data_IF_472529169221
#
_entry.id   IF_472529169221
#
_cell.length_a   1.000
_cell.length_b   1.000
_cell.length_c   1.000
_cell.angle_alpha   90.00
_cell.angle_beta   90.00
_cell.angle_gamma   90.00
#
_symmetry.space_group_name_H-M   'P 1'
#
loop_
_entity.id
_entity.type
_entity.pdbx_description
1 polymer ?
#
# COMPACT_ATOMS: atom_id res chain seq x y z
N UNK A 1 -4.05 -49.42 20.48
CA UNK A 1 -2.72 -49.28 19.66
C UNK A 1 -3.72 -48.45 18.75
N UNK A 2 -4.22 -47.20 18.87
CA UNK A 2 -4.40 -46.87 17.79
C UNK A 2 -3.59 -46.00 16.69
N UNK A 3 -3.55 -46.73 15.57
CA UNK A 3 -2.65 -46.01 14.09
C UNK A 3 -3.54 -44.71 14.14
N UNK A 4 -2.62 -43.48 14.64
CA UNK A 4 -2.97 -42.48 13.92
C UNK A 4 -3.09 -42.42 12.95
N UNK A 5 -3.62 -42.37 11.70
CA UNK A 5 -3.55 -42.62 10.22
C UNK A 5 -3.15 -40.83 9.96
N UNK A 6 -1.58 -41.13 9.91
CA UNK A 6 -1.32 -39.82 8.74
C UNK A 6 -2.23 -39.27 8.02
N UNK A 7 -2.09 -38.27 7.76
CA UNK A 7 -3.01 -37.00 6.50
C UNK A 7 -3.09 -38.04 5.44
N UNK A 8 -4.11 -37.85 4.85
CA UNK A 8 -4.56 -38.59 3.56
C UNK A 8 -3.53 -37.74 2.48
N UNK A 9 -3.52 -38.16 1.01
CA UNK A 9 -2.63 -37.89 -0.24
C UNK A 9 -3.48 -36.57 -0.50
N UNK A 10 -5.09 -36.47 -0.26
CA UNK A 10 -5.53 -35.26 -0.88
C UNK A 10 -4.72 -34.33 0.40
N UNK A 11 -5.28 -34.44 1.45
CA UNK A 11 -5.10 -33.40 2.68
C UNK A 11 -3.04 -32.74 2.20
N UNK A 12 -2.03 -33.79 1.65
CA UNK A 12 -0.90 -33.30 1.28
C UNK A 12 -0.75 -32.23 0.56
N UNK A 13 -1.52 -32.75 -0.79
CA UNK A 13 -1.69 -31.72 -1.72
C UNK A 13 -2.50 -30.49 -1.31
N UNK A 14 -3.04 -30.45 -0.49
CA UNK A 14 -4.13 -29.19 0.00
C UNK A 14 -2.71 -28.47 0.89
N UNK A 15 -2.33 -28.89 1.70
CA UNK A 15 -0.91 -28.42 2.50
C UNK A 15 0.22 -27.86 2.05
N UNK A 16 0.57 -28.71 0.86
CA UNK A 16 1.67 -27.99 -0.36
C UNK A 16 1.16 -26.72 -0.68
N UNK A 17 0.03 -26.71 -1.38
CA UNK A 17 -0.58 -25.68 -1.64
C UNK A 17 -0.51 -24.21 -1.22
N UNK A 18 -1.10 -24.75 0.16
CA UNK A 18 -0.91 -23.23 1.21
C UNK A 18 0.41 -23.30 1.65
N UNK A 19 0.95 -23.93 1.48
CA UNK A 19 2.53 -23.69 1.86
C UNK A 19 3.44 -23.05 0.58
N UNK A 20 3.17 -23.44 -0.68
CA UNK A 20 3.14 -22.60 -2.04
C UNK A 20 3.01 -21.29 -2.07
N UNK A 21 1.74 -21.20 -1.30
CA UNK A 21 0.91 -19.86 -1.83
C UNK A 21 2.13 -18.45 -1.13
N UNK A 22 2.15 -19.32 0.55
CA UNK A 22 2.96 -18.34 1.30
C UNK A 22 4.61 -18.06 0.46
N UNK A 23 4.98 -18.88 0.28
CA UNK A 23 6.40 -19.27 -0.32
C UNK A 23 6.60 -18.62 -1.16
N UNK A 24 5.87 -17.86 -2.42
CA UNK A 24 5.77 -16.91 -3.45
C UNK A 24 5.10 -16.26 -3.24
N UNK A 25 4.10 -16.00 -1.85
CA UNK A 25 3.40 -14.78 -2.26
C UNK A 25 4.40 -13.01 -2.56
N UNK A 26 5.55 -13.27 -2.13
CA UNK A 26 6.19 -11.77 -2.81
C UNK A 26 6.90 -11.41 -3.89
N UNK A 27 6.11 -12.82 -5.22
CA UNK A 27 6.48 -12.25 -6.27
C UNK A 27 5.44 -11.28 -6.56
N UNK A 28 3.89 -11.33 -6.27
CA UNK A 28 3.00 -10.66 -7.07
C UNK A 28 3.35 -9.07 -6.69
N UNK A 29 4.15 -9.06 -5.18
CA UNK A 29 4.03 -7.19 -4.71
C UNK A 29 5.67 -7.16 -5.65
N UNK A 30 6.22 -7.59 -5.96
CA UNK A 30 7.84 -7.41 -6.81
C UNK A 30 7.01 -7.39 -7.73
N UNK A 31 6.24 -7.79 -8.69
CA UNK A 31 5.73 -7.83 -9.61
C UNK A 31 4.99 -6.48 -10.07
N UNK A 32 4.30 -6.12 -9.02
CA UNK A 32 3.74 -4.86 -8.77
C UNK A 32 4.59 -3.37 -8.84
N UNK A 33 5.66 -3.72 -8.33
CA UNK A 33 6.50 -2.45 -7.64
C UNK A 33 6.90 -2.43 -9.13
N UNK A 34 7.58 -3.34 -10.32
CA UNK A 34 7.84 -3.60 -11.22
C UNK A 34 7.46 -2.66 -12.09
N UNK A 35 6.07 -3.16 -12.15
CA UNK A 35 5.24 -2.96 -13.20
C UNK A 35 4.45 -0.95 -12.99
N UNK A 36 4.61 -0.74 -11.84
CA UNK A 36 4.69 0.43 -11.45
C UNK A 36 5.78 1.70 -11.51
N UNK A 37 7.33 1.32 -11.16
CA UNK A 37 8.24 1.85 -11.78
C UNK A 37 8.25 1.64 -13.34
N UNK A 38 8.12 0.37 -14.09
CA UNK A 38 8.16 1.08 -15.14
C UNK A 38 7.14 1.66 -15.44
N UNK A 39 6.06 2.83 -15.39
CA UNK A 39 4.88 2.96 -15.60
C UNK A 39 3.44 2.56 -16.73
N UNK A 40 3.74 1.28 -16.19
CA UNK A 40 2.97 0.82 -16.76
C UNK A 40 1.55 1.54 -16.75
N UNK A 41 1.13 1.48 -15.36
CA UNK A 41 -0.07 1.92 -15.16
C UNK A 41 -0.36 3.31 -15.85
N UNK A 42 0.65 4.13 -16.03
CA UNK A 42 0.23 5.94 -16.52
C UNK A 42 0.11 5.31 -18.23
N UNK A 43 1.15 4.43 -18.55
CA UNK A 43 1.03 4.12 -20.11
C UNK A 43 -0.37 4.07 -20.27
N UNK A 44 -0.70 2.84 -19.50
CA UNK A 44 -2.78 2.22 -20.50
C UNK A 44 -3.52 3.65 -19.92
N UNK A 45 -3.33 3.86 -19.24
CA UNK A 45 -3.86 5.71 -18.75
C UNK A 45 -4.48 6.23 -19.62
N UNK A 46 -2.68 6.81 -20.46
CA UNK A 46 -2.60 8.29 -21.31
C UNK A 46 -3.22 7.53 -22.46
N UNK A 47 -2.73 6.50 -22.60
CA UNK A 47 -3.45 5.69 -24.02
C UNK A 47 -5.13 5.87 -24.41
N UNK A 48 -6.01 5.90 -23.47
CA UNK A 48 -7.12 6.17 -23.47
C UNK A 48 -7.46 5.30 -24.19
N UNK A 49 -7.79 4.18 -24.12
CA UNK A 49 -8.35 2.83 -25.08
C UNK A 49 -7.51 1.65 -24.00
N UNK A 50 -8.43 0.26 -24.02
CA UNK A 50 -7.30 -0.94 -24.05
C UNK A 50 -6.08 -0.76 -24.83
N UNK A 51 -4.50 -1.26 -24.21
CA UNK A 51 -3.56 -1.19 -25.23
C UNK A 51 -3.61 -2.69 -25.34
N UNK A 52 -2.85 -2.71 -26.19
CA UNK A 52 -1.94 -4.42 -27.18
C UNK A 52 -1.18 -4.43 -26.22
N UNK A 53 -0.39 -5.39 -26.33
CA UNK A 53 0.50 -6.22 -25.94
C UNK A 53 2.25 -5.20 -27.01
N UNK A 54 1.62 -5.70 -28.38
CA UNK A 54 2.62 -4.67 -28.84
C UNK A 54 2.66 -2.98 -28.56
N UNK A 55 1.65 -2.34 -28.31
CA UNK A 55 1.87 -1.18 -28.08
C UNK A 55 2.34 -0.27 -27.18
N UNK A 56 1.84 -1.15 -26.28
CA UNK A 56 2.53 -1.61 -24.21
C UNK A 56 4.18 -1.30 -24.64
N UNK A 57 4.73 -2.62 -24.75
CA UNK A 57 5.62 -2.21 -25.35
C UNK A 57 6.86 -1.80 -26.11
N UNK A 58 6.42 -1.14 -27.00
CA UNK A 58 6.44 0.33 -27.94
C UNK A 58 6.37 1.13 -26.70
N UNK A 59 5.62 1.82 -25.84
CA UNK A 59 5.36 2.82 -24.97
C UNK A 59 6.96 2.17 -23.66
N UNK A 60 6.85 1.40 -24.05
CA UNK A 60 7.76 1.10 -22.87
C UNK A 60 9.54 1.10 -23.15
N UNK A 61 10.05 2.20 -22.46
CA UNK A 61 11.83 2.31 -22.36
C UNK A 61 12.38 1.00 -21.73
N UNK A 62 12.80 -0.18 -22.56
CA UNK A 62 12.91 -1.25 -22.20
C UNK A 62 13.83 -2.12 -22.86
N UNK A 63 14.94 -2.52 -22.59
CA UNK A 63 15.44 -3.29 -23.45
C UNK A 63 15.13 -4.20 -24.47
N UNK A 64 15.25 -4.14 -25.87
CA UNK A 64 14.43 -4.94 -26.86
C UNK A 64 14.54 -6.47 -26.44
N UNK A 65 15.39 -6.87 -25.89
CA UNK A 65 16.04 -8.54 -25.46
C UNK A 65 15.38 -8.86 -24.40
N UNK A 66 13.89 -7.70 -23.17
CA UNK A 66 13.23 -7.97 -22.21
C UNK A 66 12.04 -7.67 -22.71
N UNK A 67 11.58 -7.47 -23.91
CA UNK A 67 9.99 -7.46 -24.32
C UNK A 67 9.08 -8.76 -23.75
N UNK A 68 9.86 -9.61 -24.64
CA UNK A 68 9.33 -11.25 -24.47
C UNK A 68 8.92 -11.36 -22.65
N UNK A 69 9.35 -10.55 -22.23
CA UNK A 69 9.28 -10.91 -20.63
C UNK A 69 7.98 -10.09 -19.96
N UNK A 70 7.33 -9.00 -21.11
CA UNK A 70 6.42 -8.04 -20.10
C UNK A 70 5.06 -8.91 -20.73
N UNK A 71 4.81 -9.55 -21.40
CA UNK A 71 3.52 -10.59 -21.09
C UNK A 71 3.82 -11.74 -20.30
N UNK A 72 4.57 -11.89 -19.59
CA UNK A 72 4.29 -13.07 -18.18
C UNK A 72 4.09 -12.14 -17.35
N UNK A 73 4.46 -10.81 -17.41
CA UNK A 73 4.64 -9.72 -15.70
C UNK A 73 3.10 -9.50 -16.21
N UNK A 74 2.39 -8.65 -17.24
CA UNK A 74 1.05 -8.31 -17.51
C UNK A 74 0.09 -9.79 -17.17
N UNK A 75 0.78 -10.88 -17.76
CA UNK A 75 -0.56 -12.39 -17.41
C UNK A 75 -0.28 -12.68 -15.62
N UNK A 76 0.57 -12.28 -15.11
CA UNK A 76 0.92 -12.17 -13.38
C UNK A 76 0.23 -10.91 -12.80
N UNK A 77 0.04 -10.03 -13.06
CA UNK A 77 -0.84 -9.06 -12.65
C UNK A 77 -2.24 -8.98 -12.87
N UNK A 78 -2.63 -9.24 -14.36
CA UNK A 78 -3.59 -10.12 -14.66
C UNK A 78 -4.60 -10.65 -13.96
N UNK A 79 -3.90 -12.02 -13.77
CA UNK A 79 -4.42 -12.76 -12.61
C UNK A 79 -4.52 -12.38 -11.13
N UNK A 80 -3.67 -11.35 -10.77
CA UNK A 80 -3.81 -10.92 -9.68
C UNK A 80 -4.80 -9.75 -9.37
N UNK A 81 -5.97 -9.47 -10.20
CA UNK A 81 -6.51 -8.33 -10.43
C UNK A 81 -5.91 -7.25 -10.52
N UNK A 82 -5.07 -6.39 -10.83
CA UNK A 82 -4.42 -5.35 -11.03
C UNK A 82 -4.50 -4.69 -12.64
N UNK A 83 -4.57 -5.72 -13.32
CA UNK A 83 -5.06 -5.45 -14.69
C UNK A 83 -6.22 -6.38 -15.11
N UNK A 84 -7.20 -5.87 -16.17
CA UNK A 84 -7.68 -6.98 -17.31
C UNK A 84 -7.31 -6.58 -18.37
N UNK A 85 -7.87 -8.10 -19.07
CA UNK A 85 -7.77 -8.50 -20.49
C UNK A 85 -9.27 -8.13 -20.98
N UNK A 86 -9.19 -7.46 -22.49
CA UNK A 86 -10.56 -7.14 -23.23
C UNK A 86 -9.84 -7.50 -24.69
N UNK A 87 -10.78 -7.82 -26.22
CA UNK A 87 -10.50 -7.98 -27.07
C UNK A 87 -10.95 -6.65 -27.46
N UNK A 88 -9.98 -6.55 -28.80
CA UNK A 88 -10.45 -5.05 -29.71
C UNK A 88 -9.49 -5.64 -30.79
N UNK A 89 -10.82 -4.50 -31.60
CA UNK A 89 -10.15 -4.92 -33.45
C UNK A 89 -9.20 -3.99 -33.92
N UNK A 90 -8.23 -4.56 -34.39
CA UNK A 90 -7.11 -4.10 -34.95
C UNK A 90 -7.02 -3.29 -36.38
N UNK A 91 -8.00 -3.92 -36.94
CA UNK A 91 -8.24 -3.43 -38.49
C UNK A 91 -9.85 -3.22 -38.51
N UNK A 92 -9.34 -1.73 -39.31
CA UNK A 92 -10.96 -1.54 -39.26
C UNK A 92 -11.38 -1.37 -41.10
N UNK A 93 -10.18 -1.54 -41.97
CA UNK A 93 -9.94 -1.35 -43.35
C UNK A 93 -9.64 -2.84 -44.12
N UNK A 94 -9.65 -4.15 -43.59
CA UNK A 94 -9.96 -5.35 -44.31
C UNK A 94 -11.37 -6.05 -44.04
N UNK A 95 -11.82 -6.65 -45.09
CA UNK A 95 -12.76 -7.97 -43.99
C UNK A 95 -12.66 -8.48 -43.20
N UNK A 96 -11.56 -9.07 -43.00
CA UNK A 96 -11.65 -9.75 -41.88
C UNK A 96 -11.06 -8.89 -40.66
N UNK A 97 -12.14 -9.47 -39.51
CA UNK A 97 -12.06 -8.45 -38.45
C UNK A 97 -11.27 -9.20 -37.26
N UNK A 98 -9.35 -8.75 -37.50
CA UNK A 98 -8.58 -9.04 -36.55
C UNK A 98 -8.59 -8.96 -34.73
N UNK A 99 -9.24 -9.74 -33.77
CA UNK A 99 -9.27 -9.44 -32.34
C UNK A 99 -7.74 -9.76 -32.10
N UNK A 100 -7.42 -8.39 -31.07
CA UNK A 100 -6.24 -8.97 -29.84
C UNK A 100 -6.89 -8.44 -28.82
N UNK A 101 -5.56 -9.66 -27.97
CA UNK A 101 -6.01 -9.28 -26.42
C UNK A 101 -5.38 -7.81 -26.22
N UNK A 102 -5.81 -6.80 -25.41
CA UNK A 102 -5.71 -5.67 -25.07
C UNK A 102 -6.12 -5.62 -23.59
N UNK A 103 -5.16 -4.93 -22.69
CA UNK A 103 -5.33 -4.54 -21.11
C UNK A 103 -5.83 -3.18 -20.91
N UNK A 104 -6.60 -3.01 -19.27
CA UNK A 104 -6.97 -2.22 -18.94
C UNK A 104 -7.00 -2.18 -18.11
N UNK A 105 -7.15 -0.69 -17.13
CA UNK A 105 -6.59 -0.96 -15.61
C UNK A 105 -8.36 -1.12 -14.92
N UNK A 106 -7.62 -2.24 -13.75
CA UNK A 106 -8.67 -2.49 -12.65
C UNK A 106 -9.01 -0.82 -11.53
N UNK A 107 -10.17 -1.02 -10.45
CA UNK A 107 -10.07 -0.35 -9.82
C UNK A 107 -8.65 0.04 -9.03
N UNK A 108 -8.13 -1.42 -8.89
CA UNK A 108 -6.99 -1.41 -7.88
C UNK A 108 -5.83 -0.69 -8.71
N UNK A 109 -5.77 -0.82 -9.76
CA UNK A 109 -4.75 -0.02 -10.57
C UNK A 109 -4.33 1.22 -10.44
N UNK A 110 -6.33 2.02 -10.89
CA UNK A 110 -6.37 3.61 -11.08
C UNK A 110 -6.04 4.10 -9.52
N UNK A 111 -5.96 3.31 -8.77
CA UNK A 111 -5.63 4.12 -7.26
C UNK A 111 -4.11 4.40 -7.17
N UNK A 112 -3.02 3.54 -8.45
CA UNK A 112 -2.25 4.11 -8.67
C UNK A 112 -1.17 5.05 -9.54
N UNK A 113 -2.85 6.10 -10.31
CA UNK A 113 -2.15 6.98 -11.02
C UNK A 113 -2.13 8.00 -10.10
N UNK A 114 -0.85 8.36 -10.68
CA UNK A 114 0.09 9.91 -9.90
C UNK A 114 -1.31 11.09 -10.04
N UNK A 115 -2.02 11.03 -10.72
CA UNK A 115 -2.98 11.76 -10.84
C UNK A 115 -4.13 12.17 -10.30
N UNK A 116 -4.28 10.81 -9.59
CA UNK A 116 -5.27 10.38 -8.59
C UNK A 116 -5.11 11.09 -7.13
N UNK A 117 -6.85 11.25 -6.97
CA UNK A 117 -6.19 12.18 -5.50
C UNK A 117 -6.34 10.83 -4.46
N UNK A 118 -6.45 9.86 -4.65
CA UNK A 118 -6.34 8.74 -3.90
C UNK A 118 -4.94 7.54 -4.18
N UNK A 119 -4.23 8.55 -4.73
CA UNK A 119 -2.69 8.24 -5.61
C UNK A 119 -2.10 7.22 -4.70
N UNK A 120 -1.86 5.90 -4.13
CA UNK A 120 -1.13 4.90 -3.26
C UNK A 120 0.16 4.32 -3.88
N UNK A 121 0.59 4.97 -4.96
CA UNK A 121 1.74 4.89 -5.68
C UNK A 121 3.08 4.74 -4.37
N UNK A 122 3.57 6.25 -3.93
CA UNK A 122 4.17 6.49 -3.21
C UNK A 122 4.21 5.43 -1.72
N UNK A 123 3.25 5.16 -1.07
CA UNK A 123 3.10 4.60 0.17
C UNK A 123 3.75 2.45 -1.15
N UNK A 124 2.60 2.34 -1.78
CA UNK A 124 3.26 1.08 -2.44
C UNK A 124 5.25 0.83 -2.53
N UNK A 125 5.86 2.02 -3.11
CA UNK A 125 6.82 2.10 -3.76
C UNK A 125 7.64 2.26 -2.22
N UNK A 126 7.59 3.05 -0.85
CA UNK A 126 7.91 2.85 0.38
C UNK A 126 7.85 1.67 0.77
N UNK A 127 6.78 0.92 1.22
CA UNK A 127 6.51 -0.22 2.01
C UNK A 127 7.38 -1.62 1.34
N UNK A 128 7.46 -1.61 -0.11
CA UNK A 128 8.20 -2.44 -1.03
C UNK A 128 9.81 -1.67 -0.96
N UNK A 129 10.18 -1.35 -0.36
CA UNK A 129 11.44 -0.50 -0.79
C UNK A 129 12.52 -1.59 0.12
N UNK A 130 13.75 -1.74 -0.24
CA UNK A 130 14.68 -2.89 0.37
C UNK A 130 14.82 -2.01 1.90
N UNK A 131 14.43 -0.99 2.33
CA UNK A 131 14.90 -0.67 3.62
C UNK A 131 13.90 -1.22 4.58
N UNK A 132 12.95 -1.20 4.31
CA UNK A 132 11.31 -1.69 4.43
C UNK A 132 11.16 -3.52 5.00
N UNK A 133 11.98 -4.09 3.35
CA UNK A 133 11.88 -5.08 3.56
C UNK A 133 12.88 -5.93 3.86
N UNK A 134 14.28 -5.55 3.99
CA UNK A 134 15.25 -6.12 4.64
C UNK A 134 15.27 -7.02 5.86
N UNK A 135 14.34 -5.71 6.86
CA UNK A 135 14.18 -6.30 8.13
C UNK A 135 13.64 -7.57 8.27
N UNK A 136 12.64 -8.21 7.23
CA UNK A 136 12.19 -9.53 7.47
C UNK A 136 12.83 -10.35 7.62
N UNK A 137 13.91 -10.47 6.63
CA UNK A 137 15.23 -11.32 6.61
C UNK A 137 15.72 -11.67 8.08
N UNK A 138 15.65 -10.41 9.09
CA UNK A 138 16.53 -10.70 10.16
C UNK A 138 15.60 -11.10 11.88
N UNK A 139 14.49 -11.29 11.08
CA UNK A 139 13.15 -12.17 12.18
C UNK A 139 13.92 -13.16 13.15
N UNK A 140 14.38 -14.12 12.49
CA UNK A 140 15.09 -15.14 13.70
C UNK A 140 16.46 -14.98 14.20
N UNK A 141 16.76 -13.97 13.87
CA UNK A 141 18.46 -13.34 14.46
C UNK A 141 17.08 -11.91 15.59
N UNK A 142 16.55 -11.63 15.82
CA UNK A 142 16.08 -10.42 16.46
C UNK A 142 15.16 -11.45 17.40
N UNK A 143 14.34 -12.31 17.48
CA UNK A 143 13.80 -13.29 18.36
C UNK A 143 14.60 -13.87 18.85
N UNK A 144 16.40 -13.85 18.73
CA UNK A 144 17.36 -14.69 19.34
C UNK A 144 18.29 -13.37 20.13
N UNK A 145 17.99 -12.48 19.97
CA UNK A 145 18.69 -10.89 19.87
C UNK A 145 18.73 -10.48 21.23
N UNK A 146 19.34 -9.02 21.50
CA UNK A 146 18.50 -8.02 22.03
C UNK A 146 17.86 -6.50 21.67
N UNK A 147 17.93 -6.59 20.43
CA UNK A 147 17.30 -5.59 19.54
C UNK A 147 16.25 -5.35 19.67
N UNK A 148 15.57 -4.18 19.85
CA UNK A 148 14.31 -3.46 20.22
C UNK A 148 13.29 -3.88 18.49
N UNK A 149 13.64 -3.88 17.64
CA UNK A 149 13.08 -4.26 16.63
C UNK A 149 13.81 -4.78 15.32
N UNK A 150 13.22 -5.50 14.95
CA UNK A 150 13.74 -6.17 13.37
C UNK A 150 14.10 -5.32 12.25
N UNK A 151 13.74 -4.04 12.28
CA UNK A 151 14.67 -2.87 11.48
C UNK A 151 16.13 -2.47 12.29
N UNK A 152 16.07 -2.18 13.52
CA UNK A 152 17.17 -2.19 14.29
C UNK A 152 18.28 -3.44 14.57
N UNK A 153 17.85 -4.66 14.14
CA UNK A 153 18.58 -5.67 13.87
C UNK A 153 19.11 -5.59 12.09
N UNK A 154 18.78 -5.38 11.34
CA UNK A 154 18.88 -5.08 9.47
C UNK A 154 20.06 -3.64 9.92
N UNK A 155 19.76 -2.55 10.09
CA UNK A 155 19.96 -1.27 10.19
C UNK A 155 21.57 -1.03 10.90
N UNK A 156 21.25 -1.45 11.92
CA UNK A 156 22.23 -1.20 13.49
C UNK A 156 21.63 0.27 13.82
N UNK A 157 20.33 0.80 13.56
CA UNK A 157 19.74 1.54 14.27
C UNK A 157 18.10 1.75 13.91
N UNK A 158 17.43 2.13 15.14
CA UNK A 158 16.08 2.43 14.77
C UNK A 158 15.43 2.90 13.80
N UNK A 159 13.93 3.15 13.28
CA UNK A 159 13.30 3.73 11.91
C UNK A 159 13.69 5.34 11.88
N UNK A 160 13.37 6.52 13.19
CA UNK A 160 13.79 6.96 13.40
C UNK A 160 15.20 8.00 12.75
N UNK A 161 16.04 7.38 13.85
CA UNK A 161 17.32 7.96 13.55
C UNK A 161 17.74 7.20 12.22
N UNK A 162 17.22 6.49 11.11
CA UNK A 162 17.58 6.08 10.18
C UNK A 162 16.96 6.98 9.50
N UNK A 163 16.10 7.49 9.25
CA UNK A 163 15.57 8.49 8.80
C UNK A 163 15.96 10.14 8.47
N UNK A 164 16.61 10.44 10.02
CA UNK A 164 17.12 11.40 10.19
C UNK A 164 18.53 11.46 9.24
N UNK A 165 19.40 10.30 9.27
CA UNK A 165 20.33 9.90 8.50
C UNK A 165 20.24 10.03 6.95
N UNK A 166 19.20 9.68 6.18
CA UNK A 166 18.98 9.32 5.49
C UNK A 166 17.90 10.83 4.80
N UNK A 167 17.63 11.45 4.78
CA UNK A 167 16.98 12.63 3.76
C UNK A 167 16.01 11.87 2.58
N UNK A 168 16.70 11.67 1.76
CA UNK A 168 15.63 10.95 0.34
C UNK A 168 14.74 9.81 0.87
N UNK A 169 15.38 8.74 1.93
CA UNK A 169 14.39 8.13 2.20
C UNK A 169 12.96 8.20 3.37
N UNK A 170 13.52 9.83 3.83
CA UNK A 170 12.43 10.60 4.90
C UNK A 170 11.57 11.14 4.16
N UNK A 171 11.73 12.13 3.03
CA UNK A 171 11.09 12.47 2.17
C UNK A 171 10.52 11.61 1.47
N UNK A 172 10.66 10.57 1.14
CA UNK A 172 10.07 9.24 0.51
C UNK A 172 8.97 8.65 1.45
N UNK A 173 9.32 7.73 2.44
CA UNK A 173 8.36 7.66 3.54
C UNK A 173 7.35 8.88 4.35
N UNK A 174 7.55 9.98 4.17
CA UNK A 174 6.93 10.64 4.13
C UNK A 174 5.38 11.27 3.37
N UNK A 175 6.17 11.11 2.25
CA UNK A 175 5.35 11.02 0.80
C UNK A 175 4.49 9.95 0.75
N UNK A 176 4.67 8.52 1.55
CA UNK A 176 3.89 7.71 1.25
C UNK A 176 3.07 7.46 2.24
N UNK A 177 3.52 8.18 3.77
CA UNK A 177 2.28 8.39 4.94
C UNK A 177 1.44 9.57 4.42
N UNK A 178 1.29 10.56 3.68
CA UNK A 178 0.55 11.83 3.05
C UNK A 178 -0.28 10.90 1.92
N UNK A 179 0.01 10.14 1.26
CA UNK A 179 -0.64 9.31 0.31
C UNK A 179 -1.53 8.51 0.58
N UNK A 180 -1.13 7.46 1.64
CA UNK A 180 -1.97 6.74 2.60
C UNK A 180 -2.97 7.19 3.00
N UNK A 181 -2.87 8.43 3.92
CA UNK A 181 -3.93 9.33 4.82
C UNK A 181 -4.96 9.73 3.60
N UNK A 182 -4.49 10.23 2.29
CA UNK A 182 -5.21 10.48 1.27
C UNK A 182 -6.64 10.03 0.96
N UNK A 183 -6.57 8.66 1.63
CA UNK A 183 -7.19 7.34 1.78
C UNK A 183 -8.78 7.73 2.29
N UNK A 184 -8.26 8.13 3.45
CA UNK A 184 -9.62 8.99 4.37
C UNK A 184 -10.59 9.99 3.71
N UNK A 185 -10.15 10.85 2.88
CA UNK A 185 -11.00 11.66 2.08
C UNK A 185 -12.10 10.14 1.40
N UNK A 186 -12.45 9.31 1.31
CA UNK A 186 -12.98 8.58 0.92
C UNK A 186 -13.68 7.69 1.95
N UNK A 187 -12.82 7.57 2.97
CA UNK A 187 -14.06 6.79 3.91
C UNK A 187 -14.58 7.85 4.61
N UNK A 188 -14.59 9.42 4.67
CA UNK A 188 -15.43 10.33 5.29
C UNK A 188 -16.74 10.52 4.23
N UNK A 189 -16.19 10.03 3.23
CA UNK A 189 -17.38 10.25 1.70
C UNK A 189 -18.15 9.21 1.95
N UNK A 190 -18.02 7.91 2.02
CA UNK A 190 -18.42 6.90 1.84
C UNK A 190 -18.95 5.82 2.86
N UNK A 191 -18.36 6.27 4.01
CA UNK A 191 -18.65 5.60 5.13
C UNK A 191 -19.03 6.86 6.24
N UNK A 192 -20.04 7.81 6.09
CA UNK A 192 -20.66 8.28 7.05
C UNK A 192 -21.26 8.28 7.91
N UNK A 193 -22.07 6.98 8.23
CA UNK A 193 -22.55 6.72 9.32
C UNK A 193 -21.95 5.84 10.25
N UNK A 194 -20.19 6.08 10.19
CA UNK A 194 -19.29 5.62 11.27
C UNK A 194 -19.21 6.47 12.08
N UNK A 195 -19.37 8.03 11.62
CA UNK A 195 -19.31 8.95 12.19
C UNK A 195 -20.04 9.72 13.03
N UNK A 196 -21.33 9.28 12.86
CA UNK A 196 -22.77 9.44 12.91
C UNK A 196 -22.64 9.14 14.78
N UNK A 197 -23.71 10.39 15.22
CA UNK A 197 -23.62 10.00 16.79
C UNK A 197 -22.23 10.23 18.09
N UNK A 198 -21.05 10.26 17.26
CA UNK A 198 -19.84 10.65 17.91
C UNK A 198 -19.54 12.29 17.93
N UNK A 199 -19.41 12.60 19.34
CA UNK A 199 -18.94 13.82 19.55
C UNK A 199 -17.15 13.65 19.65
N UNK A 200 -16.75 12.89 20.15
CA UNK A 200 -14.96 12.97 20.18
C UNK A 200 -14.42 11.53 19.67
N UNK A 201 -13.13 12.07 19.10
CA UNK A 201 -12.49 10.92 18.19
C UNK A 201 -11.13 11.26 18.63
N UNK A 202 -10.58 10.24 18.68
CA UNK A 202 -9.00 10.06 19.37
C UNK A 202 -7.78 9.64 18.18
N UNK A 203 -7.20 9.89 17.34
CA UNK A 203 -6.29 9.59 16.02
C UNK A 203 -5.30 9.14 17.02
N UNK A 204 -4.94 7.67 17.60
CA UNK A 204 -3.86 7.73 17.93
C UNK A 204 -2.06 7.31 17.00
N UNK A 205 -1.34 7.98 17.12
CA UNK A 205 -0.02 7.76 16.45
C UNK A 205 -0.54 8.38 14.65
N UNK A 206 -1.33 9.41 14.73
CA UNK A 206 -1.98 10.32 14.15
C UNK A 206 -0.72 11.39 13.18
N UNK A 207 0.67 11.30 13.98
CA UNK A 207 1.68 12.10 12.89
C UNK A 207 1.19 13.49 13.11
N UNK A 208 1.35 14.30 12.13
CA UNK A 208 0.94 15.48 11.73
C UNK A 208 -0.75 15.81 11.64
N UNK A 209 -1.18 15.05 11.91
CA UNK A 209 -2.76 14.69 12.29
C UNK A 209 -3.52 15.29 10.45
N UNK A 210 -2.96 14.29 9.46
CA UNK A 210 -3.93 14.35 8.19
C UNK A 210 -5.09 13.85 8.26
N UNK A 211 -5.56 12.27 8.70
CA UNK A 211 -6.37 11.69 8.81
C UNK A 211 -7.21 12.62 9.99
N UNK A 212 -7.24 13.05 11.06
CA UNK A 212 -8.02 13.66 12.12
C UNK A 212 -8.50 15.26 11.34
N UNK A 213 -7.79 15.85 10.67
CA UNK A 213 -7.88 17.13 10.21
C UNK A 213 -9.09 16.55 8.91
N UNK A 214 -8.82 15.52 8.32
CA UNK A 214 -10.04 15.43 6.79
C UNK A 214 -11.26 14.93 7.61
N UNK A 215 -11.23 14.13 8.77
CA UNK A 215 -12.56 13.78 9.52
C UNK A 215 -13.27 14.86 10.21
N UNK A 216 -11.82 15.77 11.00
CA UNK A 216 -12.58 17.45 11.34
C UNK A 216 -13.55 17.91 10.56
N UNK A 217 -12.85 18.50 9.45
CA UNK A 217 -13.13 19.07 8.03
C UNK A 217 -14.79 18.53 7.19
N UNK A 218 -14.76 16.89 7.39
CA UNK A 218 -15.91 16.28 7.10
C UNK A 218 -17.06 16.52 8.09
N UNK A 219 -16.78 16.44 9.44
CA UNK A 219 -17.67 16.58 10.06
C UNK A 219 -17.19 17.73 11.40
N UNK A 220 -17.85 19.00 11.58
CA UNK A 220 -17.41 20.05 11.89
C UNK A 220 -17.98 20.14 13.56
N UNK A 221 -19.06 19.28 13.62
CA UNK A 221 -19.38 18.78 15.22
C UNK A 221 -18.05 17.99 15.68
N UNK A 222 -17.67 17.15 15.22
CA UNK A 222 -16.83 16.68 15.84
C UNK A 222 -15.44 16.72 16.08
N UNK A 223 -15.15 16.37 17.71
CA UNK A 223 -13.65 16.61 18.29
C UNK A 223 -12.85 15.82 18.21
N UNK A 224 -11.59 16.20 17.10
CA UNK A 224 -10.91 15.48 16.74
C UNK A 224 -9.35 15.59 17.93
N UNK A 225 -9.07 14.32 18.38
CA UNK A 225 -7.62 14.99 19.18
C UNK A 225 -6.59 13.80 18.67
N UNK A 226 -5.27 14.36 17.93
CA UNK A 226 -4.23 13.62 17.44
C UNK A 226 -3.24 13.08 18.80
N UNK A 227 -3.25 11.90 19.50
CA UNK A 227 -2.24 11.63 19.99
C UNK A 227 -1.17 10.88 19.43
N UNK A 228 0.33 11.70 19.88
CA UNK A 228 1.40 11.39 19.13
C UNK A 228 2.17 11.67 20.39
N UNK A 229 3.70 11.11 19.74
CA UNK A 229 5.29 11.42 20.88
C UNK A 229 5.11 12.86 20.43
N UNK A 230 5.25 13.51 22.00
CA UNK A 230 5.32 14.70 22.30
C UNK A 230 6.32 15.50 21.21
N UNK A 231 7.45 15.75 20.76
CA UNK A 231 8.48 15.74 19.75
C UNK A 231 8.04 16.10 18.75
N UNK A 232 6.34 15.25 18.35
CA UNK A 232 6.07 15.59 17.02
C UNK A 232 5.09 16.07 17.12
N UNK A 233 4.19 16.22 17.86
CA UNK A 233 3.35 17.75 18.16
C UNK A 233 3.92 18.78 18.64
N UNK A 234 4.84 18.87 19.25
CA UNK A 234 5.52 20.45 20.12
C UNK A 234 5.18 21.29 19.19
N UNK A 235 5.00 21.68 17.99
CA UNK A 235 5.34 22.73 17.06
C UNK A 235 3.84 22.98 16.11
N UNK A 236 2.91 21.62 16.54
CA UNK A 236 1.76 21.86 15.52
C UNK A 236 0.44 22.80 15.99
N UNK A 237 -0.27 23.56 15.32
CA UNK A 237 -1.13 24.59 16.66
C UNK A 237 -2.80 23.68 16.25
N UNK A 238 -2.86 23.86 17.05
CA UNK A 238 -4.28 23.33 17.60
C UNK A 238 -5.24 24.55 16.95
N UNK A 239 -6.66 23.81 16.53
CA UNK A 239 -7.20 24.64 16.35
C UNK A 239 -8.77 24.70 16.63
N UNK A 240 -10.04 24.68 15.97
CA UNK A 240 -11.31 24.70 17.03
C UNK A 240 -11.62 23.25 17.29
N UNK A 241 -11.57 22.71 16.45
CA UNK A 241 -12.26 21.39 16.54
C UNK A 241 -10.88 20.02 16.24
N UNK A 242 -9.40 20.57 16.15
CA UNK A 242 -8.04 19.12 15.93
C UNK A 242 -7.41 20.11 17.26
N UNK A 243 -7.18 19.22 18.23
CA UNK A 243 -6.24 19.20 19.16
C UNK A 243 -4.67 18.03 19.08
N UNK A 244 -4.09 18.49 19.72
CA UNK A 244 -2.65 17.92 19.89
C UNK A 244 -2.37 17.45 21.10
N UNK A 245 -1.89 16.36 21.32
CA UNK A 245 -1.31 15.49 22.64
C UNK A 245 -0.47 14.68 22.93
N UNK A 246 0.30 15.31 23.00
CA UNK A 246 2.02 14.97 23.62
C UNK A 246 1.96 13.66 24.42
N UNK A 247 1.95 11.98 24.36
CA UNK A 247 2.04 11.28 24.62
C UNK A 247 2.39 10.18 24.54
N UNK A 248 2.34 8.58 25.20
CA UNK A 248 2.73 7.50 25.18
C UNK A 248 1.15 6.48 24.59
N UNK A 249 1.00 6.14 23.88
CA UNK A 249 -0.40 5.55 23.35
C UNK A 249 -0.29 4.04 24.51
N UNK A 250 0.84 3.64 24.76
CA UNK A 250 1.26 2.61 25.55
C UNK A 250 0.60 2.75 26.98
N UNK A 251 0.73 4.14 27.35
CA UNK A 251 0.85 4.58 28.67
C UNK A 251 -0.78 5.25 29.12
N UNK A 252 -1.14 5.31 28.18
CA UNK A 252 -2.53 6.27 28.65
C UNK A 252 -3.47 6.91 26.81
N UNK A 253 -4.50 6.32 26.21
CA UNK A 253 -4.93 7.31 25.58
C UNK A 253 -6.25 8.28 26.01
N UNK A 254 -6.02 9.70 25.48
CA UNK A 254 -7.50 10.39 26.19
C UNK A 254 -8.95 9.85 25.75
N UNK A 255 -9.79 10.06 26.98
CA UNK A 255 -11.05 9.14 26.42
C UNK A 255 -12.12 9.93 25.34
N UNK A 256 -12.77 9.48 24.57
CA UNK A 256 -13.55 9.71 23.51
C UNK A 256 -14.35 8.79 23.27
N UNK A 257 -15.13 9.19 22.11
CA UNK A 257 -16.63 8.23 21.63
C UNK A 257 -15.83 6.90 20.72
N UNK A 258 -14.91 7.24 20.22
CA UNK A 258 -13.84 6.51 18.99
C UNK A 258 -12.69 6.78 19.17
N UNK A 259 -12.03 5.64 18.72
CA UNK A 259 -10.36 5.59 18.62
C UNK A 259 -10.08 5.20 17.47
N UNK A 260 -9.23 6.55 16.59
CA UNK A 260 -8.86 5.94 15.05
C UNK A 260 -7.48 5.38 15.27
N UNK A 261 -6.89 4.01 14.83
CA UNK A 261 -6.24 3.36 14.67
C UNK A 261 -5.40 2.82 13.55
N UNK A 262 -4.70 3.72 12.59
CA UNK A 262 -4.28 3.69 11.21
C UNK A 262 -2.51 3.56 11.35
N UNK A 263 -2.27 2.50 10.70
CA UNK A 263 -0.75 1.66 10.42
C UNK A 263 -0.16 1.73 12.02
N UNK A 264 -0.49 1.77 12.76
CA UNK A 264 -0.13 1.93 14.27
C UNK A 264 0.49 0.54 15.02
N UNK A 265 -0.20 -0.49 14.08
CA UNK A 265 0.13 -1.89 15.09
C UNK A 265 1.02 -2.93 14.27
N UNK A 266 2.13 -2.16 13.01
CA UNK A 266 2.97 -2.84 12.94
C UNK A 266 4.26 -2.79 13.30
#
# INVERSE_FOLDING_TARGET
MDLVHGPGTSELFQAQSHLYKHIFNFIGSMSLKCALQLGIPEIIHNHGKPITLPELISALQIHSTKAGFVHRLMRLLVHSGFFVTTRVHINQEEEEEEEAEAYDLTPSSRILLKDNVTNLSPFLLAMLDPVFVSPWHFLESWFRGDKVTPFESAHGMGLWNYADQNPDFNDSFNKALASDSGMMNLVVKDCKPVFEGLDTLVDVGGGTGTCARIISEAFPHLKCTVLELPHVVANLPDNSNLNFVGGDMFQSIPSADAILLKVCII
#
